data_IF_798323232845
#
_entry.id   IF_798323232845
#
_cell.length_a   1.000
_cell.length_b   1.000
_cell.length_c   1.000
_cell.angle_alpha   90.00
_cell.angle_beta   90.00
_cell.angle_gamma   90.00
#
_symmetry.space_group_name_H-M   'P 1'
#
loop_
_entity.id
_entity.type
_entity.pdbx_description
1 polymer ?
#
# COMPACT_ATOMS: atom_id res chain seq x y z
N UNK A 1 19.72 -6.40 -14.23
CA UNK A 1 19.60 -7.99 -13.25
C UNK A 1 19.07 -7.28 -11.69
N UNK A 2 18.02 -7.31 -12.41
CA UNK A 2 17.07 -6.97 -10.86
C UNK A 2 17.72 -8.29 -9.77
N UNK A 3 18.17 -8.51 -8.89
CA UNK A 3 18.43 -9.10 -7.69
C UNK A 3 16.90 -9.72 -7.26
N UNK A 4 16.41 -10.76 -7.15
CA UNK A 4 15.21 -11.05 -5.89
C UNK A 4 15.50 -10.18 -4.94
N UNK A 5 14.88 -9.84 -3.89
CA UNK A 5 14.90 -9.97 -2.38
C UNK A 5 15.11 -10.57 -1.55
N UNK A 6 16.01 -10.58 -0.47
CA UNK A 6 16.03 -12.34 -0.06
C UNK A 6 14.52 -11.59 1.38
N UNK A 7 14.59 -13.11 1.89
CA UNK A 7 13.79 -12.86 2.67
C UNK A 7 13.86 -12.14 3.61
N UNK A 8 14.92 -12.17 4.19
CA UNK A 8 15.42 -11.21 5.77
C UNK A 8 15.50 -9.74 4.90
N UNK A 9 15.55 -9.52 3.97
CA UNK A 9 15.56 -7.70 3.29
C UNK A 9 14.00 -7.32 3.39
N UNK A 10 13.30 -8.28 2.81
CA UNK A 10 11.92 -8.31 2.55
C UNK A 10 11.05 -8.03 3.87
N UNK A 11 11.26 -8.71 4.91
CA UNK A 11 10.93 -9.02 6.56
C UNK A 11 11.29 -7.60 7.53
N UNK A 12 12.47 -7.00 6.73
CA UNK A 12 13.21 -5.85 7.08
C UNK A 12 13.06 -4.41 6.63
N UNK A 13 12.26 -4.75 5.05
CA UNK A 13 11.59 -3.40 4.24
C UNK A 13 9.93 -3.16 4.42
N UNK A 14 9.37 -4.03 4.93
CA UNK A 14 8.03 -4.32 5.72
C UNK A 14 7.82 -3.58 6.89
N UNK A 15 8.73 -3.98 7.78
CA UNK A 15 8.86 -3.66 8.98
C UNK A 15 9.30 -2.45 9.09
N UNK A 16 9.96 -2.02 8.17
CA UNK A 16 10.19 0.00 7.64
C UNK A 16 8.88 0.76 7.15
N UNK A 17 8.36 -0.40 5.83
CA UNK A 17 7.37 0.23 5.84
C UNK A 17 6.04 0.12 6.68
N UNK A 18 6.06 -0.35 7.43
CA UNK A 18 5.05 -0.55 8.95
C UNK A 18 5.02 -0.16 9.69
N UNK A 19 6.19 1.17 9.79
CA UNK A 19 6.77 1.99 10.89
C UNK A 19 6.71 3.26 10.01
N UNK A 20 6.92 3.45 8.75
CA UNK A 20 6.21 5.08 7.95
C UNK A 20 5.29 5.29 8.14
N UNK A 21 4.11 3.58 7.80
CA UNK A 21 2.47 4.33 7.77
C UNK A 21 2.21 4.48 8.82
N UNK A 22 2.51 3.75 9.71
CA UNK A 22 2.69 4.62 11.02
C UNK A 22 2.79 6.15 11.85
N UNK A 23 3.75 6.54 11.40
CA UNK A 23 4.24 7.71 11.58
C UNK A 23 3.50 8.75 10.47
N UNK A 24 3.62 8.42 9.38
CA UNK A 24 2.12 9.53 8.36
C UNK A 24 1.16 9.52 8.71
N UNK A 25 0.43 8.42 9.70
CA UNK A 25 -0.66 8.40 10.66
C UNK A 25 -2.17 8.52 9.62
N UNK A 26 -2.76 7.98 10.07
CA UNK A 26 -4.52 7.84 9.58
C UNK A 26 -4.73 8.85 8.46
N UNK A 27 -4.60 10.14 8.66
CA UNK A 27 -4.80 10.91 7.53
C UNK A 27 -4.20 11.64 6.22
N UNK A 28 -3.05 11.02 6.62
CA UNK A 28 -1.76 11.20 5.64
C UNK A 28 -1.59 9.78 5.16
N UNK A 29 -1.99 8.87 5.36
CA UNK A 29 -1.37 7.33 5.10
C UNK A 29 -1.74 7.54 4.13
N UNK A 30 -3.14 7.47 3.16
CA UNK A 30 -2.98 7.80 1.66
C UNK A 30 -2.29 8.03 0.39
N UNK A 31 -2.05 9.92 1.16
CA UNK A 31 -1.18 10.65 0.79
C UNK A 31 0.17 10.12 0.56
N UNK A 32 1.09 9.22 1.88
CA UNK A 32 1.82 8.83 2.19
C UNK A 32 2.32 7.71 0.80
N UNK A 33 1.49 6.71 0.83
CA UNK A 33 1.18 5.61 -0.06
C UNK A 33 1.25 5.94 -1.43
N UNK A 34 0.54 6.79 -2.27
CA UNK A 34 0.50 7.73 -3.20
C UNK A 34 1.59 7.85 -3.69
N UNK A 35 2.36 8.72 -3.04
CA UNK A 35 3.98 9.18 -3.02
C UNK A 35 4.77 8.14 -2.97
N UNK A 36 4.67 6.92 -2.05
CA UNK A 36 5.74 6.02 -2.21
C UNK A 36 5.77 5.23 -3.35
N UNK A 37 4.85 4.81 -3.45
CA UNK A 37 4.26 4.38 -5.19
C UNK A 37 4.77 5.11 -6.40
N UNK A 38 4.46 6.02 -6.25
CA UNK A 38 5.48 7.18 -7.30
C UNK A 38 6.81 7.20 -7.47
N UNK A 39 7.99 7.30 -6.10
CA UNK A 39 8.80 7.30 -6.27
C UNK A 39 9.38 5.62 -6.76
N UNK A 40 8.42 4.92 -6.37
CA UNK A 40 9.25 3.79 -7.04
C UNK A 40 8.80 3.56 -8.56
N UNK A 41 7.59 3.89 -9.39
CA UNK A 41 7.70 3.87 -10.57
C UNK A 41 8.60 5.17 -10.99
N UNK A 42 9.10 6.00 -10.49
CA UNK A 42 9.71 6.99 -11.05
C UNK A 42 11.39 5.81 -11.73
N UNK A 43 11.68 5.09 -10.78
CA UNK A 43 13.06 3.95 -10.68
C UNK A 43 12.36 2.70 -11.65
N UNK A 44 11.26 2.92 -11.91
CA UNK A 44 11.33 1.61 -12.86
C UNK A 44 11.22 2.20 -14.31
N UNK A 45 10.57 3.27 -14.61
CA UNK A 45 10.39 3.89 -15.78
C UNK A 45 9.90 3.82 -16.87
N UNK A 46 8.86 2.97 -16.65
CA UNK A 46 8.10 2.39 -17.85
C UNK A 46 6.33 2.46 -17.23
N UNK A 47 6.10 3.61 -17.53
CA UNK A 47 4.27 3.87 -17.83
C UNK A 47 3.26 2.38 -18.28
N UNK A 48 3.69 1.50 -18.98
CA UNK A 48 2.91 0.57 -19.06
C UNK A 48 2.81 -0.71 -18.42
N UNK A 49 4.22 -0.58 -17.84
CA UNK A 49 4.18 -1.70 -16.42
C UNK A 49 3.85 -0.77 -15.13
N UNK A 50 3.90 -0.09 -14.82
CA UNK A 50 3.16 0.49 -13.97
C UNK A 50 1.77 0.81 -13.86
N UNK A 51 0.88 0.70 -14.89
CA UNK A 51 -0.42 0.53 -15.40
C UNK A 51 -0.53 -0.76 -14.87
N UNK A 52 0.03 -1.65 -15.51
CA UNK A 52 -0.49 -2.72 -15.58
C UNK A 52 -0.20 -3.54 -13.66
N UNK A 53 0.89 -3.35 -13.42
CA UNK A 53 0.62 -3.36 -11.61
C UNK A 53 -0.15 -2.72 -11.07
N UNK A 54 -0.70 -1.48 -11.30
CA UNK A 54 -1.64 -0.45 -10.76
C UNK A 54 -3.12 -1.74 -10.93
N UNK A 55 -3.42 -2.24 -12.35
CA UNK A 55 -4.66 -3.25 -12.66
C UNK A 55 -4.61 -4.75 -11.65
N UNK A 56 -3.18 -5.12 -11.94
CA UNK A 56 -3.20 -6.28 -10.68
C UNK A 56 -3.27 -5.73 -9.25
N UNK A 57 -2.86 -4.92 -8.48
CA UNK A 57 -3.29 -4.66 -7.54
C UNK A 57 -4.84 -4.19 -6.74
N UNK A 58 -5.47 -3.75 -7.88
CA UNK A 58 -6.71 -3.15 -8.03
C UNK A 58 -7.43 -4.90 -7.95
N UNK A 59 -6.76 -5.71 -8.73
CA UNK A 59 -7.63 -6.94 -8.33
C UNK A 59 -7.73 -7.90 -7.53
N UNK A 60 -6.62 -7.77 -6.83
CA UNK A 60 -6.13 -8.90 -5.61
C UNK A 60 -6.69 -7.88 -4.47
N UNK A 61 -7.37 -7.09 -5.19
CA UNK A 61 -7.50 -6.02 -3.38
C UNK A 61 -9.05 -6.68 -2.67
N UNK A 62 -9.14 -7.33 -1.63
CA UNK A 62 -10.10 -7.62 -0.87
C UNK A 62 -10.90 -6.79 -0.93
N UNK A 63 -12.35 -6.94 -0.92
CA UNK A 63 -13.38 -6.63 -1.26
C UNK A 63 -13.92 -6.35 0.42
N UNK A 64 -13.66 -5.51 0.84
CA UNK A 64 -14.14 -5.91 2.56
C UNK A 64 -15.73 -6.65 2.28
N UNK A 65 -15.36 -7.40 2.82
CA UNK A 65 -16.29 -7.99 3.21
C UNK A 65 -17.61 -7.20 4.29
N UNK A 66 -18.90 -7.08 3.49
CA UNK A 66 -19.59 -5.79 4.33
C UNK A 66 -20.27 -6.87 5.59
N UNK A 67 -19.02 -6.98 6.92
CA UNK A 67 -19.72 -7.51 8.08
C UNK A 67 -19.62 -6.40 9.47
N UNK A 68 -18.73 -5.41 9.06
CA UNK A 68 -18.73 -4.37 10.17
C UNK A 68 -19.90 -3.42 9.73
N UNK A 69 -20.52 -3.58 10.67
CA UNK A 69 -22.12 -3.00 10.80
C UNK A 69 -21.53 -1.15 11.79
N UNK A 70 -21.34 -0.49 10.82
CA UNK A 70 -21.33 0.70 11.89
C UNK A 70 -22.16 0.47 12.82
N UNK A 71 -21.68 0.84 14.26
CA UNK A 71 -22.36 0.69 15.16
C UNK A 71 -22.63 2.68 15.57
N UNK A 72 -23.47 3.08 14.82
CA UNK A 72 -24.07 4.30 15.35
C UNK A 72 -25.18 3.58 16.39
N UNK A 73 -24.55 4.06 17.85
CA UNK A 73 -25.18 3.89 18.89
C UNK A 73 -25.31 5.08 19.37
N UNK A 74 -26.62 5.86 18.07
CA UNK A 74 -27.43 6.51 19.10
C UNK A 74 -27.63 6.71 20.64
N UNK A 75 -27.28 7.55 21.09
CA UNK A 75 -28.06 8.11 22.76
C UNK A 75 -28.89 9.51 21.75
N UNK A 76 -30.52 9.12 22.31
CA UNK A 76 -30.92 10.45 22.43
C UNK A 76 -31.24 10.58 23.84
#
# INVERSE_FOLDING_TARGET
MTAALTLEARDRLYAECANAISEAGAERESLFLARLVLLLFEQIGDEARCRAALAEALRDLPVPSLSAVPADAGTA
#
